data_IF_997809380765
#
_entry.id   IF_997809380765
#
_cell.length_a   1.000
_cell.length_b   1.000
_cell.length_c   1.000
_cell.angle_alpha   90.00
_cell.angle_beta   90.00
_cell.angle_gamma   90.00
#
_symmetry.space_group_name_H-M   'P 1'
#
loop_
_entity.id
_entity.type
_entity.pdbx_description
1 polymer ?
#
# COMPACT_ATOMS: atom_id res chain seq x y z
N UNK A 1 -3.44 -21.70 12.96
CA UNK A 1 -2.01 -20.60 13.71
C UNK A 1 -1.50 -19.06 12.77
N UNK A 2 -1.02 -18.17 13.67
CA UNK A 2 -0.64 -17.26 13.86
C UNK A 2 0.55 -17.42 12.67
N UNK A 3 -0.16 -16.17 11.39
CA UNK A 3 0.79 -15.85 10.32
C UNK A 3 1.83 -15.04 10.17
N UNK A 4 2.90 -15.45 10.03
CA UNK A 4 4.36 -14.28 10.02
C UNK A 4 4.14 -13.93 8.60
N UNK A 5 4.66 -12.37 8.57
CA UNK A 5 4.93 -11.46 7.74
C UNK A 5 6.17 -10.57 7.92
N UNK A 6 7.30 -10.65 6.61
CA UNK A 6 8.48 -9.91 6.60
C UNK A 6 7.92 -8.51 6.03
N UNK A 7 8.68 -7.05 6.54
CA UNK A 7 9.09 -6.02 6.36
C UNK A 7 10.19 -5.84 5.88
N UNK A 8 10.64 -5.00 4.73
CA UNK A 8 11.27 -4.66 4.48
C UNK A 8 11.64 -3.82 3.65
N UNK A 9 12.89 -2.89 4.10
CA UNK A 9 13.29 -1.37 3.71
C UNK A 9 14.17 -1.66 2.67
N UNK A 10 13.69 -1.04 1.44
CA UNK A 10 14.49 -1.10 0.17
C UNK A 10 15.45 -0.75 0.12
N UNK A 11 16.78 -0.60 0.73
CA UNK A 11 18.06 0.09 0.20
C UNK A 11 18.60 -0.87 -0.24
N UNK A 12 18.88 -1.88 -1.03
CA UNK A 12 19.32 -2.52 -1.41
C UNK A 12 18.96 -2.49 -3.26
N UNK A 13 19.29 -3.05 -3.84
CA UNK A 13 18.79 -3.25 -5.18
C UNK A 13 17.49 -4.11 -5.17
N UNK A 14 16.66 -3.79 -6.31
CA UNK A 14 15.09 -4.86 -6.82
C UNK A 14 15.53 -5.65 -6.74
N UNK A 15 16.54 -6.36 -7.34
CA UNK A 15 16.63 -7.85 -7.27
C UNK A 15 17.22 -8.56 -6.12
N UNK A 16 17.84 -7.73 -5.20
CA UNK A 16 18.34 -7.98 -3.81
C UNK A 16 16.88 -8.49 -3.21
N UNK A 17 16.65 -7.67 -3.06
CA UNK A 17 14.90 -7.20 -2.53
C UNK A 17 14.17 -8.35 -2.68
N UNK A 18 14.16 -8.62 -4.28
CA UNK A 18 13.22 -9.91 -4.54
C UNK A 18 14.00 -11.38 -3.98
N UNK A 19 15.33 -11.48 -4.03
CA UNK A 19 16.14 -13.04 -3.32
C UNK A 19 15.21 -12.88 -1.59
N UNK A 20 15.67 -12.00 -0.98
CA UNK A 20 15.24 -11.44 0.68
C UNK A 20 14.05 -11.90 0.72
N UNK A 21 12.64 -11.80 -0.21
CA UNK A 21 11.47 -11.63 -0.48
C UNK A 21 11.49 -13.32 -0.40
N UNK A 22 11.88 -13.80 -1.47
CA UNK A 22 12.14 -15.23 -1.74
C UNK A 22 12.67 -16.23 -0.73
N UNK A 23 13.68 -15.90 0.00
CA UNK A 23 14.35 -16.27 1.14
C UNK A 23 12.86 -16.37 2.05
N UNK A 24 11.84 -15.47 2.12
CA UNK A 24 11.20 -15.43 3.31
C UNK A 24 9.79 -16.04 3.05
N UNK A 25 9.35 -16.08 1.67
CA UNK A 25 8.40 -17.08 1.04
C UNK A 25 8.94 -18.70 1.45
N UNK A 26 10.16 -19.31 1.56
CA UNK A 26 10.15 -20.31 1.55
C UNK A 26 10.66 -20.78 3.00
N UNK A 27 10.69 -19.86 3.79
CA UNK A 27 10.51 -19.92 5.40
C UNK A 27 9.27 -19.80 6.03
N UNK A 28 7.85 -19.65 5.01
CA UNK A 28 6.92 -19.45 5.75
C UNK A 28 5.95 -18.14 6.00
N UNK A 29 6.92 -17.20 5.79
CA UNK A 29 6.10 -15.41 5.38
C UNK A 29 5.05 -15.89 4.58
N UNK A 30 3.36 -15.48 4.80
CA UNK A 30 2.89 -15.38 4.22
C UNK A 30 2.40 -13.81 3.48
N UNK A 31 2.97 -13.01 4.09
CA UNK A 31 3.11 -11.57 3.49
C UNK A 31 4.77 -10.84 3.60
N UNK A 32 4.98 -10.37 2.50
CA UNK A 32 5.56 -9.18 2.12
C UNK A 32 5.18 -8.01 2.20
N UNK A 33 5.76 -7.17 2.98
CA UNK A 33 5.58 -5.32 3.31
C UNK A 33 6.98 -4.67 2.87
N UNK A 34 6.66 -3.51 2.07
CA UNK A 34 8.17 -2.78 1.37
C UNK A 34 7.50 -1.35 1.71
N UNK A 35 8.26 -1.06 2.10
CA UNK A 35 8.58 0.43 2.82
C UNK A 35 8.70 1.59 1.72
N UNK A 36 7.80 2.34 1.41
CA UNK A 36 7.55 3.54 0.29
C UNK A 36 8.30 4.57 1.28
N UNK A 37 9.26 5.06 1.32
CA UNK A 37 9.91 6.14 1.69
C UNK A 37 10.33 7.39 1.03
N UNK A 38 10.24 7.73 -0.40
CA UNK A 38 9.73 8.29 -1.28
C UNK A 38 11.76 8.36 -1.75
N UNK A 39 12.59 9.14 -1.59
CA UNK A 39 13.85 9.31 -1.98
C UNK A 39 14.83 8.87 -1.32
N UNK A 40 14.55 8.43 -0.29
CA UNK A 40 15.15 7.71 0.82
C UNK A 40 15.24 5.93 0.02
N UNK A 41 14.32 5.46 -0.44
CA UNK A 41 14.01 3.98 -0.62
C UNK A 41 13.79 3.78 -1.95
N UNK A 42 14.36 2.81 -2.78
CA UNK A 42 14.05 2.16 -4.29
C UNK A 42 12.50 2.24 -4.48
N UNK A 43 12.27 2.92 -5.77
CA UNK A 43 10.66 3.11 -6.05
C UNK A 43 9.61 1.68 -5.47
N UNK A 44 8.74 1.78 -4.58
CA UNK A 44 8.12 0.56 -3.91
C UNK A 44 7.66 0.11 -5.18
N UNK A 45 6.70 -0.05 -6.02
CA UNK A 45 6.60 -0.36 -7.14
C UNK A 45 7.48 -1.04 -8.06
N UNK A 46 8.50 -0.42 -8.28
CA UNK A 46 9.90 -1.44 -9.47
C UNK A 46 10.38 -2.81 -8.02
N UNK A 47 10.17 -2.96 -7.08
CA UNK A 47 10.60 -3.46 -5.89
C UNK A 47 9.61 -4.80 -6.05
N UNK A 48 8.24 -4.26 -5.78
CA UNK A 48 6.96 -5.29 -5.63
C UNK A 48 7.22 -5.56 -7.01
N UNK A 49 7.20 -5.33 -8.23
CA UNK A 49 7.20 -5.71 -9.69
C UNK A 49 8.61 -6.94 -10.16
N UNK A 50 9.52 -6.85 -9.22
CA UNK A 50 10.56 -7.73 -8.96
C UNK A 50 10.48 -8.75 -8.05
N UNK A 51 9.71 -8.63 -6.76
CA UNK A 51 9.53 -9.83 -5.78
C UNK A 51 8.28 -10.63 -6.63
N UNK A 52 7.29 -9.74 -7.41
CA UNK A 52 6.00 -10.54 -7.55
C UNK A 52 6.34 -11.97 -8.65
N UNK A 53 7.74 -11.52 -9.65
CA UNK A 53 8.55 -12.24 -10.19
C UNK A 53 9.37 -13.22 -9.92
N UNK A 54 9.39 -13.11 -9.04
CA UNK A 54 10.78 -14.25 -7.60
C UNK A 54 9.83 -15.09 -7.02
N UNK A 55 8.65 -14.49 -6.69
CA UNK A 55 7.96 -15.48 -5.74
C UNK A 55 6.36 -16.03 -6.13
N UNK A 56 5.87 -16.90 -5.17
CA UNK A 56 4.79 -17.78 -5.94
C UNK A 56 3.47 -17.98 -5.18
N UNK A 57 3.54 -17.69 -3.80
CA UNK A 57 2.54 -17.55 -2.99
C UNK A 57 2.15 -16.65 -1.63
N UNK A 58 3.60 -15.72 -1.45
CA UNK A 58 3.33 -14.94 -0.50
C UNK A 58 2.82 -13.62 -1.30
N UNK A 59 1.94 -13.10 -0.47
CA UNK A 59 1.08 -11.62 -0.62
C UNK A 59 2.03 -10.75 -0.22
N UNK A 60 2.07 -9.77 -1.46
CA UNK A 60 3.06 -8.60 -1.59
C UNK A 60 2.06 -7.24 -1.89
N UNK A 61 2.96 -6.43 -0.99
CA UNK A 61 2.22 -4.68 -1.28
C UNK A 61 2.76 -3.66 -0.57
N UNK A 62 2.53 -2.48 -0.69
CA UNK A 62 3.75 -1.40 0.03
C UNK A 62 3.31 -1.48 1.63
N UNK A 63 4.60 -1.42 2.68
CA UNK A 63 4.00 -1.53 3.69
C UNK A 63 4.70 -0.17 4.62
N UNK A 64 4.19 0.99 3.99
CA UNK A 64 2.70 1.20 3.39
C UNK A 64 3.30 2.58 2.67
N UNK A 65 2.45 2.70 1.48
CA UNK A 65 2.60 3.99 0.51
C UNK A 65 1.87 5.02 1.52
N UNK A 66 2.23 6.21 0.63
CA UNK A 66 0.83 7.72 1.26
C UNK A 66 0.02 8.04 0.19
N UNK A 67 -0.90 8.74 0.45
CA UNK A 67 -1.55 9.03 -0.43
C UNK A 67 -1.45 10.63 -0.98
N UNK A 68 -0.02 11.12 -0.83
CA UNK A 68 0.28 12.49 -0.95
C UNK A 68 1.28 12.46 -2.42
N UNK A 69 1.82 11.61 -2.60
CA UNK A 69 2.89 11.77 -3.64
C UNK A 69 2.57 11.29 -4.90
N UNK A 70 1.74 10.17 -4.72
CA UNK A 70 0.85 9.85 -6.19
C UNK A 70 -0.72 9.85 -5.89
N UNK A 71 -1.08 10.34 -7.54
CA UNK A 71 -2.72 10.57 -8.06
C UNK A 71 -3.05 8.91 -7.52
N UNK A 72 -4.67 8.90 -7.18
CA UNK A 72 -5.17 7.90 -6.57
C UNK A 72 -5.37 6.98 -8.20
N UNK A 73 -5.71 7.22 -9.13
CA UNK A 73 -5.56 6.44 -10.26
C UNK A 73 -4.70 6.06 -10.65
N UNK A 74 -2.71 6.69 -10.56
CA UNK A 74 -1.73 6.17 -10.51
C UNK A 74 -1.64 4.76 -9.68
N UNK A 75 -1.77 5.29 -8.12
CA UNK A 75 -1.60 4.15 -7.34
C UNK A 75 -2.21 2.77 -7.47
N UNK A 76 -3.75 3.06 -8.27
CA UNK A 76 -4.24 1.86 -8.35
C UNK A 76 -3.95 1.25 -9.91
N UNK A 77 -3.86 1.71 -10.35
CA UNK A 77 -3.50 1.32 -11.72
C UNK A 77 -1.75 0.58 -11.64
N UNK A 78 -0.61 0.49 -10.86
CA UNK A 78 0.51 0.15 -10.61
C UNK A 78 0.06 -0.95 -9.31
N UNK A 79 -0.79 -1.20 -8.48
CA UNK A 79 -1.42 -2.12 -7.68
C UNK A 79 -1.91 -2.96 -8.38
N UNK A 80 -2.83 -2.36 -9.67
CA UNK A 80 -3.71 -3.56 -10.38
C UNK A 80 -2.63 -4.34 -11.04
N UNK A 81 -1.13 -3.64 -11.46
CA UNK A 81 -0.38 -4.57 -12.78
C UNK A 81 0.49 -5.22 -11.84
N UNK A 82 0.45 -5.28 -10.59
CA UNK A 82 1.38 -5.93 -10.04
C UNK A 82 0.45 -7.18 -9.41
N UNK A 83 -0.70 -6.97 -8.70
CA UNK A 83 -1.69 -7.81 -8.62
C UNK A 83 -1.55 -8.76 -10.33
N UNK A 84 -1.85 -8.45 -11.40
CA UNK A 84 -1.86 -9.50 -12.80
C UNK A 84 -0.37 -9.76 -12.42
N UNK A 85 0.23 -9.30 -12.54
CA UNK A 85 2.15 -9.61 -12.48
C UNK A 85 2.03 -11.00 -11.62
N UNK A 86 1.86 -10.68 -10.43
CA UNK A 86 1.62 -11.87 -9.26
C UNK A 86 0.91 -12.95 -9.13
N UNK A 87 -0.10 -12.83 -10.51
CA UNK A 87 -1.46 -13.62 -9.81
C UNK A 87 -2.07 -13.72 -9.04
N UNK A 88 -2.71 -12.45 -8.93
CA UNK A 88 -3.22 -12.19 -7.86
C UNK A 88 -3.21 -11.99 -6.41
N UNK A 89 -1.74 -11.64 -6.59
CA UNK A 89 -1.00 -11.64 -4.51
C UNK A 89 -1.02 -10.16 -4.20
N UNK A 90 -0.98 -9.38 -4.86
CA UNK A 90 -1.27 -7.44 -4.32
C UNK A 90 -2.21 -7.06 -3.21
N UNK A 91 -1.69 -6.64 -2.58
CA UNK A 91 -2.44 -6.12 -1.51
C UNK A 91 -2.17 -4.30 -1.55
N UNK A 92 -2.77 -3.42 -1.19
CA UNK A 92 -2.32 -2.16 -0.89
C UNK A 92 -2.40 -1.66 0.30
N UNK A 93 -0.80 -1.30 1.30
CA UNK A 93 -1.15 -0.83 2.71
C UNK A 93 -0.56 0.54 2.17
N UNK A 94 -2.02 1.32 2.66
CA UNK A 94 -1.86 2.88 2.92
C UNK A 94 -2.10 3.75 3.62
N UNK A 95 -1.18 5.09 4.01
CA UNK A 95 -1.46 5.74 5.07
C UNK A 95 -0.92 7.56 4.86
N UNK A 96 -1.19 8.32 6.10
CA UNK A 96 -1.04 9.60 5.91
C UNK A 96 0.60 10.33 5.05
N UNK A 97 1.30 9.39 4.99
CA UNK A 97 2.62 9.68 4.95
C UNK A 97 3.70 10.22 6.22
N UNK A 98 5.14 10.39 5.84
CA UNK A 98 5.69 10.64 7.45
C UNK A 98 6.42 11.50 6.43
N UNK A 99 7.35 12.55 7.51
CA UNK A 99 8.25 13.15 7.30
C UNK A 99 9.50 12.87 6.03
N UNK A 100 10.35 11.79 6.84
CA UNK A 100 11.26 11.50 5.66
C UNK A 100 10.66 10.98 4.44
N UNK A 101 9.57 11.19 3.67
CA UNK A 101 9.03 10.95 2.47
C UNK A 101 8.82 12.43 1.78
N UNK A 102 7.68 12.88 2.36
CA UNK A 102 6.96 14.12 2.09
C UNK A 102 7.96 15.80 2.48
N UNK A 103 8.75 15.65 3.23
CA UNK A 103 9.75 16.78 3.67
C UNK A 103 10.79 17.26 2.51
N UNK A 104 11.48 16.06 2.44
CA UNK A 104 12.74 16.57 1.05
C UNK A 104 11.83 16.73 -0.63
N UNK A 105 10.39 16.13 -0.50
CA UNK A 105 9.97 16.73 -1.43
C UNK A 105 8.57 17.89 -1.43
N UNK A 106 9.18 18.78 -0.37
CA UNK A 106 8.49 20.14 -0.02
C UNK A 106 6.42 19.64 -0.21
N UNK A 107 6.18 18.69 0.00
CA UNK A 107 4.75 17.74 -0.34
C UNK A 107 3.77 18.66 1.35
N UNK A 108 3.36 18.85 1.13
CA UNK A 108 2.46 19.61 2.48
C UNK A 108 1.23 18.50 2.46
N UNK A 109 1.63 17.70 3.62
CA UNK A 109 0.29 17.24 4.57
C UNK A 109 -0.86 18.24 4.95
N UNK A 110 -1.39 18.02 4.37
CA UNK A 110 -3.37 18.95 4.56
C UNK A 110 -4.40 17.86 4.55
N UNK A 111 -5.07 17.89 5.90
CA UNK A 111 -5.76 16.70 5.92
C UNK A 111 -6.26 15.72 5.94
N UNK A 112 -5.29 15.17 6.48
CA UNK A 112 -4.62 13.69 6.17
C UNK A 112 -5.47 12.75 6.09
N UNK A 113 -6.84 12.67 7.14
CA UNK A 113 -7.84 11.80 7.35
C UNK A 113 -8.64 12.04 6.37
N UNK A 114 -9.02 13.39 5.78
CA UNK A 114 -10.28 13.27 4.53
C UNK A 114 -8.96 12.97 3.47
N UNK A 115 -8.28 13.22 3.58
CA UNK A 115 -7.24 12.94 1.77
C UNK A 115 -7.26 10.81 1.93
N UNK A 116 -6.75 10.48 3.35
CA UNK A 116 -6.85 8.98 3.11
C UNK A 116 -8.28 8.58 2.82
N UNK A 117 -9.55 8.69 3.48
CA UNK A 117 -10.47 8.33 3.57
C UNK A 117 -11.02 8.73 1.76
N UNK A 118 -10.97 9.63 0.83
CA UNK A 118 -10.88 10.08 -0.26
C UNK A 118 -10.60 9.14 -0.93
N UNK A 119 -8.86 9.22 -1.23
CA UNK A 119 -8.10 7.74 -1.52
C UNK A 119 -8.58 6.25 -1.39
N UNK A 120 -9.04 6.35 -0.29
CA UNK A 120 -10.12 4.55 -0.11
C UNK A 120 -10.85 4.42 -0.85
N UNK A 121 -12.11 5.65 -0.85
CA UNK A 121 -13.21 5.60 -1.62
C UNK A 121 -13.45 5.76 -2.89
N UNK A 122 -12.27 6.33 -3.47
CA UNK A 122 -11.54 6.26 -4.73
C UNK A 122 -11.28 4.83 -5.38
N UNK A 123 -10.31 4.27 -4.62
CA UNK A 123 -9.70 2.76 -5.17
C UNK A 123 -10.47 1.96 -5.27
N UNK A 124 -11.32 1.63 -4.03
CA UNK A 124 -12.19 0.61 -3.98
C UNK A 124 -12.90 0.14 -5.35
N UNK A 125 -13.73 0.83 -5.46
CA UNK A 125 -14.64 0.80 -6.81
C UNK A 125 -13.13 0.53 -7.98
N UNK A 126 -12.42 1.29 -8.15
CA UNK A 126 -11.60 1.39 -9.32
C UNK A 126 -11.11 0.06 -9.22
N UNK A 127 -10.34 -0.79 -8.16
CA UNK A 127 -10.46 -2.53 -7.53
C UNK A 127 -11.09 -3.47 -8.05
N UNK A 128 -12.82 -3.48 -8.00
CA UNK A 128 -13.45 -3.61 -8.83
C UNK A 128 -13.69 -3.36 -10.26
N UNK A 129 -12.96 -2.78 -11.09
CA UNK A 129 -13.52 -2.42 -11.98
C UNK A 129 -14.44 -1.50 -12.64
N UNK A 130 -15.17 -0.91 -11.68
CA UNK A 130 -16.11 0.56 -11.61
C UNK A 130 -15.78 1.45 -12.44
N UNK A 131 -16.58 2.39 -13.21
CA UNK A 131 -16.16 3.49 -13.58
C UNK A 131 -16.87 4.17 -12.43
N UNK A 132 -15.34 4.99 -12.18
CA UNK A 132 -15.44 5.90 -11.07
C UNK A 132 -15.19 7.65 -11.62
N UNK A 133 -16.40 7.90 -11.42
CA UNK A 133 -16.30 9.71 -11.04
C UNK A 133 -16.76 10.39 -9.34
N UNK A 134 -15.72 10.98 -9.52
CA UNK A 134 -16.00 11.71 -7.66
C UNK A 134 -15.21 12.77 -8.07
N UNK A 135 -16.15 13.76 -6.62
CA UNK A 135 -15.64 15.01 -6.41
C UNK A 135 -15.47 15.22 -4.94
N UNK A 136 -14.32 15.12 -4.33
CA UNK A 136 -14.21 15.21 -2.93
C UNK A 136 -13.37 16.52 -3.26
N UNK A 137 -13.14 16.81 -1.08
CA UNK A 137 -12.47 18.11 -1.04
C UNK A 137 -10.97 17.92 -1.52
N UNK A 138 -10.26 16.83 -1.85
CA UNK A 138 -8.73 16.89 -2.11
C UNK A 138 -8.74 15.81 -3.15
N UNK A 139 -9.29 15.33 -4.02
CA UNK A 139 -9.36 14.21 -5.04
C UNK A 139 -10.33 14.41 -6.07
N UNK A 140 -10.00 14.64 -7.49
CA UNK A 140 -11.28 14.16 -7.59
C UNK A 140 -11.20 13.50 -9.09
N UNK A 141 -12.04 12.54 -9.69
CA UNK A 141 -11.86 11.86 -10.98
C UNK A 141 -13.39 11.81 -12.02
N UNK A 142 -13.39 11.32 -13.19
CA UNK A 142 -13.78 11.48 -14.19
C UNK A 142 -13.98 10.31 -14.96
N UNK A 143 -15.00 9.59 -15.21
CA UNK A 143 -15.50 8.75 -15.72
C UNK A 143 -13.76 7.42 -15.96
N UNK A 144 -13.24 7.33 -14.79
CA UNK A 144 -12.24 6.48 -14.41
C UNK A 144 -12.43 5.43 -14.45
N UNK A 145 -11.81 4.24 -15.36
CA UNK A 145 -11.79 2.80 -14.97
C UNK A 145 -10.55 2.26 -15.52
N UNK A 146 -10.30 0.97 -14.61
CA UNK A 146 -9.59 0.30 -15.19
C UNK A 146 -10.21 -0.85 -15.51
N UNK A 147 -9.68 -1.95 -16.59
CA UNK A 147 -10.51 -3.08 -17.42
C UNK A 147 -9.71 -4.29 -17.50
N UNK A 148 -8.65 -3.99 -16.73
CA UNK A 148 -8.24 -5.37 -16.63
C UNK A 148 -7.63 -5.80 -15.35
N UNK A 149 -8.07 -4.99 -14.04
CA UNK A 149 -8.79 -5.64 -12.64
C UNK A 149 -9.28 -6.80 -12.88
N UNK A 150 -8.90 -8.21 -12.38
CA UNK A 150 -9.61 -9.31 -12.41
C UNK A 150 -10.05 -9.82 -10.80
N UNK A 151 -9.99 -9.15 -9.67
CA UNK A 151 -10.31 -9.03 -8.25
C UNK A 151 -10.47 -8.23 -7.54
N UNK A 152 -11.11 -8.50 -6.47
CA UNK A 152 -11.25 -7.10 -5.16
C UNK A 152 -10.00 -7.41 -5.02
N UNK A 153 -8.95 -5.56 -4.21
CA UNK A 153 -7.86 -6.00 -3.92
C UNK A 153 -7.80 -5.22 -2.81
N UNK A 154 -7.44 -5.94 -1.42
CA UNK A 154 -7.35 -5.60 0.08
C UNK A 154 -6.67 -4.55 0.31
N UNK A 155 -7.25 -3.28 0.68
CA UNK A 155 -6.56 -1.98 1.31
C UNK A 155 -6.20 -2.23 3.25
N UNK A 156 -5.25 -2.26 3.06
CA UNK A 156 -5.19 -2.03 4.91
C UNK A 156 -4.31 -0.53 4.99
N UNK A 157 -4.93 0.26 5.87
CA UNK A 157 -4.89 1.63 6.44
C UNK A 157 -3.56 1.10 7.63
N UNK A 158 -2.78 2.73 7.68
CA UNK A 158 -2.13 2.49 8.80
C UNK A 158 -1.76 3.48 9.64
N UNK A 159 -2.21 3.76 10.52
CA UNK A 159 -1.94 4.93 11.69
C UNK A 159 -1.87 4.82 13.07
N UNK A 160 -1.55 6.11 13.81
CA UNK A 160 -1.48 5.56 15.50
C UNK A 160 -2.33 6.26 16.10
N UNK A 161 -3.10 7.15 15.91
CA UNK A 161 -4.09 8.43 16.15
C UNK A 161 -5.35 7.60 16.05
N UNK A 162 -6.39 7.51 17.25
CA UNK A 162 -7.80 7.10 17.53
C UNK A 162 -8.54 7.18 15.89
N UNK A 163 -8.35 8.38 15.76
CA UNK A 163 -9.35 9.11 14.21
C UNK A 163 -9.17 7.88 13.23
N UNK A 164 -7.31 7.80 12.91
CA UNK A 164 -7.27 6.82 11.84
C UNK A 164 -7.19 5.20 12.16
N UNK A 165 -7.13 4.60 13.25
CA UNK A 165 -7.89 3.65 13.69
C UNK A 165 -9.34 3.39 13.36
N UNK A 166 -9.97 4.68 13.88
CA UNK A 166 -11.57 4.50 13.48
C UNK A 166 -12.16 4.36 12.05
N UNK A 167 -11.27 4.97 11.04
CA UNK A 167 -11.11 5.40 9.41
C UNK A 167 -10.86 4.01 9.27
N UNK A 168 -9.83 3.16 9.93
CA UNK A 168 -9.50 2.14 9.43
C UNK A 168 -10.95 1.15 9.26
N UNK A 169 -11.04 0.99 10.76
CA UNK A 169 -11.90 -0.02 10.95
C UNK A 169 -13.41 0.08 10.58
N UNK A 170 -13.90 1.48 9.43
CA UNK A 170 -14.75 1.69 9.00
C UNK A 170 -14.49 1.38 7.23
N UNK A 171 -13.15 1.30 6.92
CA UNK A 171 -13.01 1.47 5.17
C UNK A 171 -11.98 -0.03 5.19
N UNK A 172 -11.43 -0.42 6.15
CA UNK A 172 -10.07 -1.15 5.53
C UNK A 172 -10.70 -2.32 5.74
N UNK A 173 -9.74 -3.25 4.89
CA UNK A 173 -10.09 -5.01 4.93
C UNK A 173 -8.73 -5.39 6.65
N UNK A 174 -8.09 -4.71 6.91
CA UNK A 174 -7.18 -5.10 7.83
C UNK A 174 -6.24 -3.23 8.43
N UNK A 175 -5.59 -3.29 9.15
CA UNK A 175 -4.99 -1.96 9.79
C UNK A 175 -3.88 -2.54 9.89
N UNK A 176 -2.26 -1.75 9.33
CA UNK A 176 -1.16 -2.12 9.48
C UNK A 176 -0.49 -1.07 11.01
N UNK A 177 -0.38 -2.07 11.92
CA UNK A 177 -0.21 -1.27 13.52
C UNK A 177 1.73 -1.50 13.54
N UNK A 178 2.14 0.05 13.72
CA UNK A 178 3.68 0.04 13.72
C UNK A 178 4.09 0.67 15.21
N UNK A 179 5.08 0.73 15.84
CA UNK A 179 5.24 1.07 17.11
C UNK A 179 4.27 1.32 17.87
N UNK A 180 3.77 0.33 18.41
CA UNK A 180 2.71 0.12 19.64
C UNK A 180 2.70 -0.21 20.65
N UNK A 181 3.93 -1.10 20.70
CA UNK A 181 4.12 -2.45 21.72
C UNK A 181 4.28 -2.04 22.77
N UNK A 182 4.17 0.06 23.35
CA UNK A 182 4.58 0.08 24.38
C UNK A 182 3.16 0.87 25.03
N UNK A 183 2.45 0.40 24.24
CA UNK A 183 0.38 0.28 24.20
C UNK A 183 0.02 -1.10 25.02
N UNK A 184 1.40 -1.90 24.86
CA UNK A 184 0.32 -3.39 25.19
C UNK A 184 0.96 -3.95 26.69
N UNK A 185 2.33 -2.73 26.90
CA UNK A 185 2.98 -2.86 28.63
C UNK A 185 2.12 -1.91 29.48
N UNK A 186 0.97 -0.82 29.07
CA UNK A 186 0.18 -0.38 29.87
C UNK A 186 -1.05 -1.14 30.11
#
# INVERSE_FOLDING_TARGET
MPEFSVNIMPTGSAGEIAEIASFAEDRGCSRCWIYDEGLVTRDVYVVLAAIAMKTQKMMIGPGITNAYVRHPGVTASAIASIDELSGGRAFLGLGSGGGLTLDPMRIERHKPLTMVREMVEVLRPLFRGETVTFSGEKLSLNSARMDYVSREIDIFLAGRGPRMLELGAQLADGFYLSYILSLIHI
#
